data_IF_194277145069
#
_entry.id   IF_194277145069
#
_cell.length_a   1.000
_cell.length_b   1.000
_cell.length_c   1.000
_cell.angle_alpha   90.00
_cell.angle_beta   90.00
_cell.angle_gamma   90.00
#
_symmetry.space_group_name_H-M   'P 1'
#
loop_
_entity.id
_entity.type
_entity.pdbx_description
1 polymer ?
#
# COMPACT_ATOMS: atom_id res chain seq x y z
N UNK A 1 20.17 21.61 15.78
CA UNK A 1 18.73 21.20 15.25
C UNK A 1 19.61 19.90 15.41
N UNK A 2 18.89 18.52 15.98
CA UNK A 2 19.32 17.58 15.66
C UNK A 2 18.91 16.74 14.09
N UNK A 3 19.94 16.07 13.72
CA UNK A 3 19.08 15.43 12.51
C UNK A 3 17.15 14.38 12.38
N UNK A 4 16.87 14.16 13.89
CA UNK A 4 15.69 13.64 13.88
C UNK A 4 14.53 15.04 14.00
N UNK A 5 14.80 16.60 13.76
CA UNK A 5 14.56 17.58 13.51
C UNK A 5 14.21 18.13 12.45
N UNK A 6 15.28 17.81 11.64
CA UNK A 6 15.27 18.64 10.47
C UNK A 6 14.54 17.54 9.43
N UNK A 7 14.63 16.16 9.98
CA UNK A 7 13.82 15.47 9.24
C UNK A 7 12.21 15.35 8.98
N UNK A 8 11.41 15.73 10.60
CA UNK A 8 10.26 15.91 10.58
C UNK A 8 10.09 17.00 9.84
N UNK A 9 10.79 18.18 9.83
CA UNK A 9 10.38 19.50 9.43
C UNK A 9 10.27 19.09 7.85
N UNK A 10 11.17 18.18 6.58
CA UNK A 10 11.50 18.10 5.64
C UNK A 10 9.93 17.29 5.28
N UNK A 11 9.91 16.70 5.79
CA UNK A 11 8.48 15.59 5.85
C UNK A 11 7.17 16.39 5.54
N UNK A 12 7.62 17.70 6.71
CA UNK A 12 6.21 18.50 7.00
C UNK A 12 6.01 19.46 5.68
N UNK A 13 7.43 20.16 5.24
CA UNK A 13 7.34 20.71 4.31
C UNK A 13 6.60 20.53 2.67
N UNK A 14 6.97 19.12 2.26
CA UNK A 14 6.40 18.15 1.22
C UNK A 14 4.94 17.74 1.14
N UNK A 15 3.95 17.57 2.70
CA UNK A 15 2.52 17.58 3.16
C UNK A 15 2.38 18.93 2.76
N UNK A 16 3.00 19.74 2.66
CA UNK A 16 1.83 20.96 2.98
C UNK A 16 2.02 21.75 1.78
N UNK A 17 3.10 21.07 0.79
CA UNK A 17 2.90 21.69 -1.01
C UNK A 17 1.92 21.06 -1.86
N UNK A 18 1.47 19.90 -1.37
CA UNK A 18 -0.27 19.30 -1.99
C UNK A 18 -1.18 19.87 -1.65
N UNK A 19 -1.40 20.42 -0.79
CA UNK A 19 -2.81 20.91 0.06
C UNK A 19 -3.25 22.22 -0.46
N UNK A 20 -2.88 22.59 -1.04
CA UNK A 20 -3.69 23.96 -1.38
C UNK A 20 -4.74 23.86 -2.36
N UNK A 21 -6.00 24.04 -1.73
CA UNK A 21 -7.16 24.20 -1.66
C UNK A 21 -8.28 23.00 -1.44
N UNK A 22 -8.65 22.54 -0.43
CA UNK A 22 -9.70 21.42 -0.25
C UNK A 22 -10.57 22.47 0.45
N UNK A 23 -11.71 21.91 -0.87
CA UNK A 23 -13.43 21.96 -0.86
C UNK A 23 -14.37 22.10 1.00
N UNK A 24 -14.96 23.11 1.55
CA UNK A 24 -15.56 23.02 2.41
C UNK A 24 -16.35 21.77 2.56
N UNK A 25 -16.33 20.27 3.01
CA UNK A 25 -17.27 19.64 2.87
C UNK A 25 -16.72 17.94 2.19
N UNK A 26 -15.59 17.95 1.84
CA UNK A 26 -14.99 17.04 1.38
C UNK A 26 -13.92 16.32 2.56
N UNK A 27 -14.82 14.96 3.20
CA UNK A 27 -13.75 14.18 3.69
C UNK A 27 -11.92 13.72 2.90
N UNK A 28 -11.44 14.70 3.01
CA UNK A 28 -9.93 14.17 3.01
C UNK A 28 -9.29 12.86 3.05
N UNK A 29 -9.50 12.47 1.77
CA UNK A 29 -9.19 10.93 1.37
C UNK A 29 -7.97 10.53 2.23
N UNK A 30 -7.52 10.28 3.42
CA UNK A 30 -6.63 9.97 4.03
C UNK A 30 -6.26 8.19 3.32
N UNK A 31 -5.22 7.78 2.86
CA UNK A 31 -4.87 6.84 2.28
C UNK A 31 -4.21 5.62 3.94
N UNK A 32 -5.50 4.92 3.81
CA UNK A 32 -5.12 4.01 4.82
C UNK A 32 -3.59 3.51 4.75
N UNK A 33 -3.47 2.91 5.84
CA UNK A 33 -1.67 2.20 5.82
C UNK A 33 -1.60 1.00 6.65
N UNK A 34 -0.87 0.03 6.53
CA UNK A 34 -0.59 -1.06 7.21
C UNK A 34 -0.07 -1.55 7.50
N UNK A 35 0.45 -1.56 9.00
CA UNK A 35 1.68 -2.60 9.53
C UNK A 35 1.40 -3.39 10.21
N UNK A 36 2.21 -4.69 9.66
CA UNK A 36 2.83 -5.99 10.23
C UNK A 36 3.61 -5.92 11.03
N UNK A 37 3.48 -6.75 12.06
CA UNK A 37 4.50 -6.85 13.00
C UNK A 37 4.61 -8.35 13.58
N UNK A 38 5.75 -9.24 13.19
CA UNK A 38 5.93 -10.89 13.41
C UNK A 38 7.16 -10.78 14.58
N UNK A 39 6.99 -11.32 16.12
CA UNK A 39 7.75 -11.64 16.54
C UNK A 39 8.47 -12.95 16.32
N UNK A 40 9.64 -13.53 16.51
CA UNK A 40 9.95 -14.79 16.33
C UNK A 40 9.83 -15.92 17.39
N UNK A 41 9.99 -14.67 18.28
CA UNK A 41 9.53 -15.47 19.77
C UNK A 41 8.01 -15.26 19.75
N UNK A 42 6.72 -15.92 19.25
CA UNK A 42 5.53 -16.04 19.71
C UNK A 42 4.87 -15.12 21.01
N UNK A 43 5.34 -15.66 21.96
CA UNK A 43 5.09 -15.23 23.27
C UNK A 43 5.44 -13.61 23.80
N UNK A 44 5.91 -12.68 22.85
CA UNK A 44 6.69 -11.88 23.75
C UNK A 44 5.94 -10.38 22.05
N UNK A 45 4.59 -10.90 22.07
CA UNK A 45 3.65 -9.87 21.23
C UNK A 45 2.69 -9.72 22.03
N UNK A 46 2.80 -8.41 23.23
CA UNK A 46 1.69 -8.10 24.33
C UNK A 46 1.27 -7.28 22.90
N UNK A 47 -0.14 -7.85 23.03
CA UNK A 47 -1.50 -6.95 22.34
C UNK A 47 -1.53 -5.73 22.87
N UNK A 48 -1.23 -5.35 24.55
CA UNK A 48 -1.71 -4.04 25.00
C UNK A 48 -0.25 -2.88 24.50
N UNK A 49 0.82 -3.39 24.63
CA UNK A 49 1.99 -2.67 24.40
C UNK A 49 1.79 -2.46 22.81
N UNK A 50 1.19 -3.04 21.53
CA UNK A 50 1.10 -3.54 20.19
C UNK A 50 0.25 -2.07 20.26
N UNK A 51 -1.06 -2.18 20.44
CA UNK A 51 -2.38 -1.41 20.49
C UNK A 51 -1.80 0.29 20.94
N UNK A 52 -0.95 0.36 21.63
CA UNK A 52 -0.61 1.43 22.68
C UNK A 52 -0.08 2.56 21.20
N UNK A 53 1.33 1.56 20.55
CA UNK A 53 1.99 1.99 19.76
C UNK A 53 1.74 2.25 18.92
N UNK A 54 0.88 1.49 18.48
CA UNK A 54 -0.02 1.64 16.81
C UNK A 54 -1.10 2.87 17.21
N UNK A 55 -1.81 3.31 18.08
CA UNK A 55 -2.03 4.43 18.60
C UNK A 55 -1.63 6.15 18.44
N UNK A 56 -0.68 5.59 18.82
CA UNK A 56 0.65 6.88 18.75
C UNK A 56 1.49 7.33 17.46
N UNK A 57 1.33 5.86 16.93
CA UNK A 57 2.16 6.20 15.24
C UNK A 57 0.85 6.39 14.71
N UNK A 58 -0.18 6.13 14.75
CA UNK A 58 -1.54 7.00 14.05
C UNK A 58 -1.92 8.12 14.06
N UNK A 59 -1.72 8.73 15.38
CA UNK A 59 -1.98 10.06 16.15
C UNK A 59 -0.62 10.93 14.94
N UNK A 60 0.20 10.33 14.97
CA UNK A 60 1.34 11.17 14.25
C UNK A 60 1.47 11.02 12.56
N UNK A 61 0.75 9.71 12.37
CA UNK A 61 0.63 10.00 10.54
C UNK A 61 -0.28 11.14 10.75
N UNK A 62 -1.37 11.23 11.57
CA UNK A 62 -2.82 12.08 11.11
C UNK A 62 -2.32 13.28 10.76
N UNK A 63 -2.76 13.84 9.52
CA UNK A 63 -2.60 14.98 9.65
C UNK A 63 -3.30 16.25 10.48
N UNK A 64 -2.99 17.31 11.09
CA UNK A 64 -3.36 17.91 11.93
C UNK A 64 -4.91 18.40 11.77
N UNK A 65 -4.90 18.00 10.37
CA UNK A 65 -6.50 19.10 9.60
C UNK A 65 -7.62 18.17 9.01
N UNK A 66 -7.48 16.42 9.77
CA UNK A 66 -8.07 15.77 9.44
C UNK A 66 -8.67 14.80 11.22
N UNK A 67 -9.93 14.75 11.39
CA UNK A 67 -10.39 14.13 12.46
C UNK A 67 -9.83 12.51 12.50
N UNK A 68 -8.80 12.35 13.82
CA UNK A 68 -8.24 11.21 13.47
C UNK A 68 -9.23 9.97 13.79
N UNK A 69 -8.69 9.03 12.98
CA UNK A 69 -9.70 7.58 13.37
C UNK A 69 -9.29 6.41 13.65
N UNK A 70 -9.69 5.69 14.93
CA UNK A 70 -9.11 5.05 15.60
C UNK A 70 -8.34 3.78 14.56
N UNK A 71 -6.98 3.19 14.73
CA UNK A 71 -6.35 2.31 13.92
C UNK A 71 -7.56 0.92 14.29
N UNK A 72 -7.66 0.14 13.04
CA UNK A 72 -8.12 -1.49 13.43
C UNK A 72 -6.98 -1.97 13.32
N UNK A 73 -6.70 -2.88 14.54
CA UNK A 73 -5.83 -3.69 14.78
C UNK A 73 -6.25 -5.30 14.90
N UNK A 74 -5.33 -6.30 14.35
CA UNK A 74 -5.62 -7.40 14.48
C UNK A 74 -4.37 -8.07 15.00
N UNK A 75 -4.78 -9.05 15.65
CA UNK A 75 -3.69 -10.39 16.46
C UNK A 75 -3.80 -11.20 16.47
N UNK A 76 -3.64 -12.10 15.92
CA UNK A 76 -3.25 -13.94 16.32
C UNK A 76 -1.94 -14.11 15.70
N UNK A 77 -1.90 -15.78 16.78
CA UNK A 77 -0.61 -16.14 16.88
C UNK A 77 1.02 -15.88 16.64
N UNK A 78 1.16 -15.09 17.46
CA UNK A 78 2.22 -13.83 17.84
C UNK A 78 2.69 -12.43 16.18
N UNK A 79 1.42 -12.50 15.09
CA UNK A 79 1.26 -11.74 14.67
C UNK A 79 0.24 -10.51 14.92
N UNK A 80 0.71 -9.20 14.76
CA UNK A 80 -0.07 -8.04 14.93
C UNK A 80 0.22 -7.36 13.83
N UNK A 81 -1.47 -6.85 13.49
CA UNK A 81 -1.17 -6.08 12.08
C UNK A 81 -2.20 -5.12 12.72
N UNK A 82 -1.94 -3.77 11.84
CA UNK A 82 -2.53 -2.87 11.77
C UNK A 82 -3.12 -1.63 11.01
N UNK A 83 -4.38 -1.11 10.71
CA UNK A 83 -4.78 -0.24 9.71
C UNK A 83 -4.93 0.80 10.27
N UNK A 84 -4.25 1.65 9.29
CA UNK A 84 -4.09 2.84 10.06
C UNK A 84 -5.04 3.72 9.56
N UNK A 85 -6.41 4.79 9.20
CA UNK A 85 -7.07 5.49 9.08
C UNK A 85 -8.20 4.95 8.33
N UNK A 86 -8.29 3.53 8.56
CA UNK A 86 -9.19 2.13 8.12
C UNK A 86 -10.16 2.85 7.14
N UNK A 87 -10.57 2.40 6.29
CA UNK A 87 -11.75 2.73 5.31
C UNK A 87 -12.58 1.32 5.51
N UNK A 88 -13.98 1.28 4.99
CA UNK A 88 -15.14 0.50 4.94
C UNK A 88 -14.83 -0.91 4.03
N UNK A 89 -13.93 -0.33 2.68
CA UNK A 89 -13.61 -1.01 1.71
C UNK A 89 -12.09 -2.05 1.65
N UNK A 90 -11.50 -1.74 2.68
CA UNK A 90 -10.62 -2.40 2.54
C UNK A 90 -11.13 -4.34 2.95
N UNK A 91 -10.65 -4.95 1.64
CA UNK A 91 -10.28 -6.14 2.20
C UNK A 91 -9.86 -6.75 3.49
N UNK A 92 -10.60 -7.52 4.48
CA UNK A 92 -10.25 -8.23 6.04
C UNK A 92 -10.34 -9.88 5.95
N UNK A 93 -9.47 -10.84 6.21
CA UNK A 93 -10.30 -11.68 6.73
C UNK A 93 -8.87 -12.66 7.30
N UNK A 94 -9.48 -12.67 9.01
CA UNK A 94 -8.44 -13.49 9.62
C UNK A 94 -7.36 -12.37 9.52
N UNK A 95 -6.05 -12.78 9.92
CA UNK A 95 -4.92 -11.88 9.92
C UNK A 95 -4.73 -11.46 8.56
N UNK A 96 -5.22 -11.22 7.52
CA UNK A 96 -4.76 -11.10 5.91
C UNK A 96 -5.57 -9.85 5.74
N UNK A 97 -4.95 -8.84 4.93
CA UNK A 97 -5.53 -7.55 4.47
C UNK A 97 -5.31 -7.36 2.90
N UNK A 98 -5.99 -7.14 2.38
CA UNK A 98 -5.64 -6.68 0.81
C UNK A 98 -5.78 -4.66 1.05
N UNK A 99 -4.77 -4.25 0.72
CA UNK A 99 -4.36 -2.50 1.03
C UNK A 99 -4.50 -2.27 -0.66
N UNK A 100 -6.37 -1.87 -0.72
CA UNK A 100 -6.57 -1.56 -2.50
C UNK A 100 -7.62 -2.62 -2.70
N UNK A 101 -7.76 -2.54 -4.43
CA UNK A 101 -8.62 -3.48 -4.78
C UNK A 101 -8.20 -4.85 -5.23
N UNK A 102 -9.22 -5.87 -5.01
CA UNK A 102 -8.77 -7.25 -6.01
C UNK A 102 -9.93 -7.50 -6.30
N UNK A 103 -9.67 -7.70 -8.06
CA UNK A 103 -10.87 -8.35 -9.03
C UNK A 103 -11.06 -9.59 -8.73
N UNK A 104 -12.41 -9.39 -8.74
CA UNK A 104 -12.89 -10.87 -8.98
C UNK A 104 -12.30 -11.95 -7.55
N UNK A 105 -12.19 -11.20 -6.38
CA UNK A 105 -11.62 -11.96 -5.72
C UNK A 105 -12.02 -13.17 -5.16
N UNK A 106 -11.04 -14.45 -5.34
CA UNK A 106 -11.40 -15.77 -5.17
C UNK A 106 -11.39 -15.94 -3.75
N UNK A 107 -12.40 -17.06 -3.29
CA UNK A 107 -12.80 -17.07 -1.76
C UNK A 107 -11.65 -17.36 -0.99
N UNK A 108 -10.29 -18.00 -1.52
CA UNK A 108 -9.23 -18.35 -0.95
C UNK A 108 -7.99 -17.02 -1.02
N UNK A 109 -8.20 -16.35 -1.24
CA UNK A 109 -7.68 -15.04 -1.20
C UNK A 109 -6.43 -14.03 -0.44
N UNK A 110 -6.91 -15.33 0.89
CA UNK A 110 -6.55 -14.87 2.43
C UNK A 110 -5.49 -15.94 2.50
N UNK A 111 -5.39 -16.90 2.13
CA UNK A 111 -4.66 -17.82 2.46
C UNK A 111 -2.91 -17.36 1.98
N UNK A 112 -2.34 -17.78 2.90
CA UNK A 112 -1.13 -17.46 2.31
C UNK A 112 -0.36 -18.72 1.34
N UNK A 113 0.58 -18.72 0.19
CA UNK A 113 1.10 -18.96 -0.36
C UNK A 113 -0.33 -20.25 -1.45
N UNK A 114 -1.55 -19.18 -1.88
CA UNK A 114 -2.30 -19.25 -2.21
C UNK A 114 -2.32 -18.97 -3.60
N UNK A 115 -3.27 -18.89 -4.66
CA UNK A 115 -3.66 -18.04 -5.97
C UNK A 115 -3.35 -16.68 -5.62
N UNK A 116 -2.25 -15.75 -6.59
CA UNK A 116 -2.21 -14.42 -6.05
C UNK A 116 -3.48 -14.37 -7.27
N UNK A 117 -4.53 -12.83 -6.78
CA UNK A 117 -5.38 -12.69 -7.16
C UNK A 117 -4.76 -11.77 -8.38
N UNK A 118 -5.74 -11.11 -9.19
CA UNK A 118 -5.34 -9.95 -10.00
C UNK A 118 -6.17 -8.80 -9.33
N UNK A 119 -5.37 -7.02 -9.63
CA UNK A 119 -5.99 -6.21 -8.75
C UNK A 119 -4.50 -5.18 -8.89
N UNK A 120 -4.98 -4.34 -7.93
CA UNK A 120 -4.49 -2.93 -7.49
C UNK A 120 -4.28 -2.83 -5.76
N UNK A 121 -3.11 -3.56 -5.62
CA UNK A 121 -3.29 -3.89 -4.21
C UNK A 121 -1.52 -3.92 -3.18
N UNK A 122 -1.36 -3.87 -2.40
CA UNK A 122 -0.40 -4.50 -1.52
C UNK A 122 -1.32 -5.12 -0.69
N UNK A 123 -0.59 -6.88 -0.85
CA UNK A 123 -1.66 -7.96 -0.30
C UNK A 123 -0.27 -8.37 0.65
N UNK A 124 -1.21 -8.50 2.48
CA UNK A 124 -0.49 -9.04 3.91
C UNK A 124 -1.64 -9.83 3.54
N UNK A 125 -0.42 -11.37 4.15
CA UNK A 125 -1.61 -12.48 4.42
C UNK A 125 -0.52 -13.22 5.52
N UNK A 126 -1.50 -13.91 6.44
CA UNK A 126 -0.38 -14.38 7.53
C UNK A 126 -1.32 -15.56 8.15
N UNK A 127 -1.19 -16.61 8.57
CA UNK A 127 -1.15 -17.34 9.70
C UNK A 127 -0.34 -17.76 10.54
N UNK A 128 -0.42 -19.05 11.14
CA UNK A 128 0.89 -19.53 12.61
C UNK A 128 2.02 -20.14 11.76
N UNK A 129 2.10 -19.81 10.49
CA UNK A 129 3.18 -21.14 10.15
C UNK A 129 3.73 -19.94 9.28
N UNK A 130 3.16 -18.68 8.70
CA UNK A 130 4.02 -18.32 7.50
C UNK A 130 3.27 -16.71 7.12
N UNK A 131 4.15 -15.63 6.88
CA UNK A 131 3.65 -14.52 6.34
C UNK A 131 4.16 -14.19 5.07
N UNK A 132 3.14 -13.56 4.28
CA UNK A 132 3.46 -13.54 2.51
C UNK A 132 2.92 -12.25 2.66
N UNK A 133 3.50 -11.51 1.86
CA UNK A 133 3.79 -9.68 0.87
C UNK A 133 3.42 -9.89 -0.06
N UNK A 134 2.43 -9.19 -0.85
CA UNK A 134 2.10 -9.92 -2.69
C UNK A 134 2.18 -7.82 -3.09
N UNK A 135 3.07 -8.02 -4.19
CA UNK A 135 2.45 -7.14 -4.69
C UNK A 135 1.96 -7.12 -6.27
N UNK A 136 1.13 -6.70 -6.59
CA UNK A 136 0.40 -6.53 -7.68
C UNK A 136 1.44 -6.64 -9.04
N UNK A 137 0.44 -6.95 -10.04
CA UNK A 137 2.27 -6.79 -11.72
C UNK A 137 2.75 -5.28 -11.33
N UNK A 138 2.00 -4.45 -11.49
CA UNK A 138 2.61 -3.14 -11.32
C UNK A 138 3.15 -2.68 -10.03
N UNK A 139 3.27 -3.20 -8.99
CA UNK A 139 3.43 -2.47 -7.70
C UNK A 139 2.58 -1.16 -7.50
N UNK A 140 1.41 -1.21 -7.75
CA UNK A 140 0.66 -0.22 -7.74
C UNK A 140 1.09 0.51 -6.43
N UNK A 141 0.36 -0.18 -5.32
CA UNK A 141 0.93 -0.06 -3.97
C UNK A 141 2.52 -0.53 -3.26
N UNK A 142 2.75 0.28 -3.09
CA UNK A 142 4.52 0.05 -2.13
C UNK A 142 4.65 -1.02 -1.07
N UNK A 143 5.05 -1.78 -0.83
CA UNK A 143 5.18 -2.95 0.53
C UNK A 143 6.61 -2.73 0.63
N UNK A 144 7.40 -1.80 1.83
CA UNK A 144 8.62 -1.99 2.77
C UNK A 144 8.40 -3.13 3.73
N UNK A 145 9.96 -4.03 3.71
CA UNK A 145 9.91 -5.01 4.97
C UNK A 145 11.55 -4.63 5.54
N UNK A 146 11.57 -5.22 6.52
CA UNK A 146 13.24 -5.37 7.05
C UNK A 146 12.85 -6.54 8.37
N UNK A 147 13.74 -7.33 8.10
CA UNK A 147 13.61 -8.77 8.99
C UNK A 147 15.21 -8.20 9.94
N UNK A 148 14.71 -8.76 11.35
CA UNK A 148 16.00 -8.70 12.56
C UNK A 148 15.94 -10.07 12.57
N UNK A 149 16.93 -10.67 13.69
CA UNK A 149 17.23 -11.87 14.43
C UNK A 149 15.80 -12.37 14.97
N UNK A 150 15.34 -11.06 15.80
CA UNK A 150 13.77 -11.07 16.11
C UNK A 150 12.72 -10.73 15.94
N UNK A 151 12.31 -10.16 14.67
CA UNK A 151 11.49 -9.27 14.69
C UNK A 151 11.45 -9.21 13.06
N UNK A 152 10.19 -9.05 12.20
CA UNK A 152 9.99 -9.12 10.86
C UNK A 152 8.70 -7.55 10.91
N UNK A 153 9.14 -6.93 10.13
CA UNK A 153 8.11 -5.68 10.03
C UNK A 153 8.14 -5.56 8.78
N UNK A 154 6.51 -5.20 8.21
CA UNK A 154 6.36 -5.21 7.20
C UNK A 154 5.24 -3.89 6.79
N UNK A 155 5.16 -3.57 5.64
CA UNK A 155 3.99 -2.06 5.97
C UNK A 155 4.29 -1.06 4.15
N UNK A 156 3.13 -0.24 4.12
CA UNK A 156 2.82 0.42 3.21
C UNK A 156 3.69 1.79 3.26
N UNK A 157 4.13 1.74 4.45
CA UNK A 157 4.83 3.37 4.80
C UNK A 157 6.34 3.00 5.77
N UNK A 158 7.14 3.35 4.87
CA UNK A 158 8.67 2.89 5.87
C UNK A 158 8.67 4.08 7.13
N UNK A 159 7.82 5.14 7.06
CA UNK A 159 7.74 5.94 8.46
C UNK A 159 7.08 4.69 9.87
N UNK A 160 6.35 4.16 9.17
CA UNK A 160 5.90 3.14 10.59
C UNK A 160 6.64 2.03 10.83
N UNK A 161 7.21 1.23 9.54
CA UNK A 161 8.64 0.52 10.10
C UNK A 161 9.84 1.34 11.28
N UNK A 162 10.34 2.64 10.44
CA UNK A 162 11.48 2.87 11.46
C UNK A 162 10.87 3.57 12.67
N UNK A 163 9.24 3.73 13.00
CA UNK A 163 8.70 4.05 14.24
C UNK A 163 9.33 2.55 14.94
N UNK A 164 8.84 1.81 14.68
CA UNK A 164 8.83 0.10 15.27
C UNK A 164 10.19 -0.82 15.52
N UNK A 165 11.64 -0.07 14.70
CA UNK A 165 12.74 -0.26 14.86
C UNK A 165 13.62 0.57 15.91
N UNK A 166 12.35 1.75 16.40
CA UNK A 166 13.41 2.69 17.48
C UNK A 166 14.46 3.34 16.94
N UNK A 167 15.21 3.28 15.70
CA UNK A 167 16.05 3.43 15.39
C UNK A 167 15.49 4.19 13.75
N UNK A 168 16.76 5.06 13.21
CA UNK A 168 16.84 5.54 11.72
C UNK A 168 18.71 5.02 11.45
N UNK A 169 18.54 4.52 10.37
CA UNK A 169 19.91 4.47 9.73
C UNK A 169 19.40 4.82 8.21
N UNK A 170 20.68 6.35 8.25
CA UNK A 170 20.03 7.02 6.69
C UNK A 170 20.78 6.33 5.87
N UNK A 171 19.98 6.21 4.72
CA UNK A 171 19.97 5.62 3.40
C UNK A 171 20.99 7.07 2.34
N UNK A 172 22.15 7.50 2.56
CA UNK A 172 22.79 8.17 1.59
C UNK A 172 22.52 8.58 -0.05
N UNK A 173 22.28 7.20 -0.47
CA UNK A 173 21.42 7.34 -2.34
C UNK A 173 20.39 7.16 -2.13
N UNK A 174 19.32 7.23 -1.36
CA UNK A 174 18.16 7.74 -1.03
C UNK A 174 17.79 9.56 -1.61
N UNK A 175 18.85 9.68 -0.30
CA UNK A 175 19.06 11.53 -0.43
C UNK A 175 19.72 11.63 -1.69
N UNK A 176 20.67 11.33 -2.41
CA UNK A 176 21.02 11.71 -3.25
C UNK A 176 20.24 12.00 -4.68
N UNK A 177 19.13 10.44 -4.36
CA UNK A 177 18.53 10.90 -5.47
C UNK A 177 16.87 11.98 -5.11
N UNK A 178 16.69 11.77 -3.67
CA UNK A 178 15.74 12.97 -3.58
C UNK A 178 16.43 14.20 -4.25
N UNK A 179 17.47 15.09 -3.77
CA UNK A 179 18.29 15.76 -4.13
C UNK A 179 18.05 16.09 -5.60
N UNK A 180 18.31 15.09 -6.45
CA UNK A 180 18.74 15.08 -7.90
C UNK A 180 16.78 15.25 -8.65
N UNK A 181 16.45 14.28 -8.19
CA UNK A 181 15.28 14.38 -8.78
C UNK A 181 13.83 14.26 -8.01
N UNK A 182 14.04 14.71 -6.63
CA UNK A 182 12.64 15.02 -5.84
C UNK A 182 11.80 13.46 -6.07
N UNK A 183 12.65 12.52 -5.75
CA UNK A 183 11.99 10.95 -5.68
C UNK A 183 13.27 10.18 -5.32
N UNK A 184 13.25 9.38 -4.34
CA UNK A 184 13.62 7.83 -3.42
C UNK A 184 14.75 7.32 -4.49
N UNK A 185 14.12 7.08 -5.58
CA UNK A 185 15.06 5.92 -6.80
C UNK A 185 13.95 5.33 -6.79
N UNK A 186 14.50 4.20 -7.69
CA UNK A 186 13.78 2.96 -7.76
C UNK A 186 13.98 1.58 -6.70
N UNK A 187 13.22 1.83 -5.71
CA UNK A 187 13.82 0.54 -4.72
C UNK A 187 13.67 1.04 -3.43
N UNK A 188 14.89 2.15 -3.30
CA UNK A 188 15.19 3.27 -2.35
C UNK A 188 14.48 3.30 -1.45
N UNK A 189 15.06 3.26 0.14
CA UNK A 189 14.45 4.06 1.29
C UNK A 189 14.62 4.89 1.96
N UNK A 190 14.28 5.33 2.97
CA UNK A 190 14.90 6.42 3.82
C UNK A 190 16.20 5.49 4.45
N UNK A 191 15.66 4.80 5.51
CA UNK A 191 16.35 3.76 6.30
C UNK A 191 17.08 2.22 5.55
N UNK A 192 18.23 2.65 5.46
CA UNK A 192 19.46 1.37 4.72
C UNK A 192 18.82 0.04 4.71
N UNK A 193 18.08 -0.62 5.86
CA UNK A 193 17.62 -1.34 6.35
C UNK A 193 16.69 -2.53 6.08
N UNK A 194 15.57 -0.93 5.38
CA UNK A 194 14.37 -1.14 4.58
C UNK A 194 14.46 -1.76 3.24
N UNK A 195 14.28 -2.56 3.32
CA UNK A 195 13.68 -2.98 1.42
C UNK A 195 12.67 -3.08 0.62
N UNK A 196 12.15 -2.33 -0.31
CA UNK A 196 11.13 -2.93 -1.13
C UNK A 196 10.72 -4.00 -1.67
N UNK A 197 9.30 -4.71 -1.62
CA UNK A 197 9.06 -5.91 -2.52
C UNK A 197 8.88 -4.91 -4.05
N UNK A 198 9.41 -5.61 -4.93
CA UNK A 198 9.39 -5.47 -6.21
C UNK A 198 8.13 -5.73 -6.84
N UNK A 199 7.92 -4.98 -8.24
CA UNK A 199 6.16 -5.75 -8.40
C UNK A 199 6.34 -6.43 -8.51
N UNK A 200 5.32 -7.40 -8.86
CA UNK A 200 4.93 -8.50 -9.62
C UNK A 200 5.82 -9.78 -8.84
N UNK A 201 5.55 -9.42 -7.17
CA UNK A 201 6.36 -10.57 -6.39
C UNK A 201 5.71 -10.96 -5.12
N UNK A 202 6.53 -11.83 -4.81
CA UNK A 202 5.28 -12.81 -3.61
C UNK A 202 6.47 -12.93 -2.70
N UNK A 203 6.80 -12.02 -1.58
CA UNK A 203 7.68 -12.06 -0.11
C UNK A 203 6.84 -13.33 0.56
N UNK A 204 7.70 -14.31 0.86
CA UNK A 204 7.33 -15.44 1.96
C UNK A 204 8.12 -15.14 3.06
N UNK A 205 8.06 -15.16 4.25
CA UNK A 205 8.62 -15.44 6.06
C UNK A 205 7.91 -16.73 6.44
N UNK A 206 8.94 -17.69 6.34
CA UNK A 206 8.76 -18.93 7.35
C UNK A 206 8.84 -19.12 8.32
N UNK A 207 7.98 -19.02 9.51
CA UNK A 207 8.15 -18.71 10.82
C UNK A 207 9.01 -19.37 11.91
N UNK A 208 8.88 -20.98 11.11
CA UNK A 208 9.88 -21.94 11.91
C UNK A 208 11.08 -21.93 11.97
N UNK A 209 11.94 -21.72 10.37
CA UNK A 209 12.90 -21.47 10.31
C UNK A 209 13.65 -19.85 9.93
N UNK A 210 12.97 -19.25 10.07
CA UNK A 210 12.74 -17.54 10.20
C UNK A 210 13.46 -17.35 9.02
N UNK A 211 13.44 -17.74 7.43
CA UNK A 211 14.12 -17.44 6.55
C UNK A 211 12.65 -16.91 5.90
N UNK A 212 13.36 -16.06 4.64
CA UNK A 212 12.22 -15.11 3.91
C UNK A 212 12.90 -15.47 2.35
N UNK A 213 12.14 -15.52 1.94
CA UNK A 213 11.88 -16.27 0.27
C UNK A 213 11.11 -15.21 -0.52
N UNK A 214 11.92 -14.59 -1.48
CA UNK A 214 11.37 -13.40 -2.49
C UNK A 214 11.00 -14.20 -3.73
N UNK A 215 10.13 -14.57 -4.26
CA UNK A 215 9.93 -14.59 -5.93
C UNK A 215 9.30 -13.55 -6.40
N UNK A 216 10.22 -12.95 -7.57
CA UNK A 216 9.63 -12.31 -8.85
C UNK A 216 9.41 -12.86 -10.04
N UNK A 217 7.76 -12.96 -10.48
CA UNK A 217 7.54 -12.99 -11.73
C UNK A 217 8.12 -12.22 -12.59
N UNK A 218 8.94 -12.29 -13.96
CA UNK A 218 9.07 -11.54 -15.28
C UNK A 218 7.67 -11.35 -15.85
N UNK A 219 7.20 -10.04 -15.65
CA UNK A 219 6.07 -9.34 -16.28
C UNK A 219 6.47 -9.37 -17.68
N UNK A 220 6.12 -10.24 -18.89
CA UNK A 220 6.39 -10.05 -20.18
C UNK A 220 5.15 -9.33 -20.79
N UNK A 221 5.22 -8.00 -21.11
CA UNK A 221 4.89 -6.95 -21.96
C UNK A 221 4.80 -7.62 -23.49
N UNK A 222 4.44 -8.17 -24.03
CA UNK A 222 4.08 -9.07 -25.48
C UNK A 222 3.43 -7.67 -26.31
N UNK A 223 4.34 -6.75 -27.15
CA UNK A 223 3.49 -5.87 -27.88
C UNK A 223 3.21 -6.53 -29.00
N UNK A 224 1.94 -6.69 -29.00
CA UNK A 224 0.88 -7.39 -29.91
C UNK A 224 1.50 -7.00 -31.77
N UNK A 225 1.67 -8.14 -32.89
CA UNK A 225 1.91 -7.93 -33.46
C UNK A 225 1.16 -6.87 -34.25
N UNK A 226 1.45 -5.68 -34.97
CA UNK A 226 0.55 -4.50 -35.29
C UNK A 226 -0.51 -5.43 -36.28
N UNK A 227 -1.54 -5.88 -36.21
CA UNK A 227 -2.64 -6.30 -37.21
C UNK A 227 -3.42 -5.03 -37.71
N UNK A 228 -3.15 -3.81 -38.31
CA UNK A 228 -4.15 -3.30 -39.54
C UNK A 228 -4.13 -1.75 -38.26
N UNK A 229 -4.56 -0.53 -38.73
CA UNK A 229 -4.73 0.47 -39.03
C UNK A 229 -5.86 0.60 -37.35
N UNK A 230 -6.22 -0.12 -36.83
CA UNK A 230 -7.17 0.06 -35.81
C UNK A 230 -7.19 0.46 -34.32
N UNK A 231 -5.86 0.21 -33.98
CA UNK A 231 -6.03 0.81 -32.68
C UNK A 231 -6.67 1.26 -31.63
N UNK A 232 -7.17 2.13 -32.50
CA UNK A 232 -8.05 3.51 -31.79
C UNK A 232 -9.05 2.32 -31.21
N UNK A 233 -10.04 1.37 -31.72
CA UNK A 233 -11.41 0.40 -31.87
C UNK A 233 -10.71 -0.34 -30.15
N UNK A 234 -9.47 -1.06 -30.97
CA UNK A 234 -9.04 -1.96 -29.76
C UNK A 234 -9.23 -0.97 -28.42
N UNK A 235 -8.20 -0.29 -28.31
CA UNK A 235 -8.02 0.34 -27.32
C UNK A 235 -9.33 0.85 -26.28
N UNK A 236 -10.29 0.99 -27.15
CA UNK A 236 -11.62 1.76 -26.76
C UNK A 236 -12.22 0.52 -25.91
N UNK A 237 -12.45 -0.66 -26.76
CA UNK A 237 -12.76 -1.76 -26.41
C UNK A 237 -12.19 -2.12 -25.16
N UNK A 238 -11.14 -2.18 -25.00
CA UNK A 238 -10.21 -2.45 -24.05
C UNK A 238 -10.82 -1.44 -22.51
N UNK A 239 -10.59 -0.47 -22.93
CA UNK A 239 -11.45 0.39 -21.35
C UNK A 239 -12.29 0.25 -21.45
N UNK A 240 -13.40 -0.25 -22.35
CA UNK A 240 -14.72 -0.17 -21.86
C UNK A 240 -15.06 -1.66 -20.83
N UNK A 241 -14.43 -2.91 -21.82
CA UNK A 241 -14.44 -4.02 -21.17
C UNK A 241 -13.96 -3.72 -19.04
N UNK A 242 -12.52 -2.89 -19.38
CA UNK A 242 -11.94 -3.06 -17.88
C UNK A 242 -13.20 -1.90 -17.04
N UNK A 243 -14.02 -1.16 -17.79
CA UNK A 243 -14.46 -0.37 -16.65
C UNK A 243 -16.14 -1.37 -16.12
N UNK A 244 -16.14 -1.93 -17.19
CA UNK A 244 -17.39 -3.40 -17.50
C UNK A 244 -17.24 -4.09 -15.96
N UNK A 245 -15.77 -4.33 -15.87
CA UNK A 245 -15.38 -5.20 -15.23
C UNK A 245 -15.23 -4.79 -13.62
N UNK A 246 -15.02 -3.36 -13.38
CA UNK A 246 -14.57 -2.77 -12.07
C UNK A 246 -15.79 -3.24 -11.51
N UNK A 247 -15.23 -3.26 -10.25
CA UNK A 247 -16.54 -3.18 -8.98
C UNK A 247 -16.55 -2.49 -8.17
N UNK A 248 -17.25 -1.17 -7.54
CA UNK A 248 -17.03 -0.42 -6.81
C UNK A 248 -18.34 0.65 -6.42
N UNK A 249 -18.66 0.63 -5.73
CA UNK A 249 -19.83 2.03 -5.29
C UNK A 249 -19.84 3.16 -5.42
N UNK A 250 -20.21 3.39 -6.57
CA UNK A 250 -20.61 4.73 -7.26
C UNK A 250 -21.03 5.84 -6.14
N UNK A 251 -21.41 5.63 -4.95
CA UNK A 251 -21.71 6.24 -4.21
C UNK A 251 -20.18 7.20 -3.31
N UNK A 252 -19.74 6.21 -3.09
CA UNK A 252 -18.49 6.06 -2.21
C UNK A 252 -17.13 6.78 -3.16
N UNK A 253 -17.19 6.52 -4.33
CA UNK A 253 -16.33 6.62 -5.17
C UNK A 253 -15.71 8.12 -5.77
N UNK A 254 -14.82 8.53 -6.03
CA UNK A 254 -14.49 10.18 -6.03
C UNK A 254 -13.26 9.67 -7.74
N UNK A 255 -13.57 10.54 -8.67
CA UNK A 255 -12.96 10.85 -9.65
C UNK A 255 -12.23 12.04 -9.76
N UNK A 256 -10.89 12.13 -9.75
CA UNK A 256 -10.06 12.97 -9.49
C UNK A 256 -9.36 13.63 -10.92
N UNK A 257 -10.28 14.77 -10.91
CA UNK A 257 -10.66 15.55 -12.40
C UNK A 257 -8.69 16.47 -12.32
N UNK A 258 -8.48 16.06 -13.34
CA UNK A 258 -7.18 17.07 -13.68
C UNK A 258 -7.31 18.50 -14.95
N UNK A 259 -8.43 18.12 -15.45
CA UNK A 259 -8.67 19.02 -17.05
C UNK A 259 -7.79 18.46 -17.90
N UNK A 260 -7.12 17.25 -17.62
CA UNK A 260 -6.29 16.54 -18.85
C UNK A 260 -7.31 15.92 -19.81
N UNK A 261 -7.05 15.16 -20.59
CA UNK A 261 -7.43 14.43 -21.98
C UNK A 261 -7.28 13.01 -21.00
N UNK A 262 -6.79 12.60 -20.29
CA UNK A 262 -6.98 11.22 -19.94
C UNK A 262 -8.05 11.01 -18.96
N UNK A 263 -8.26 12.15 -17.81
CA UNK A 263 -9.13 12.50 -16.76
C UNK A 263 -10.37 12.55 -17.11
N UNK A 264 -10.59 12.89 -18.52
CA UNK A 264 -12.19 13.59 -19.14
C UNK A 264 -12.25 12.25 -19.59
N UNK A 265 -11.47 11.52 -20.37
CA UNK A 265 -11.97 10.18 -21.08
C UNK A 265 -12.24 9.33 -20.26
N UNK A 266 -11.85 8.89 -19.22
CA UNK A 266 -12.27 8.23 -17.76
C UNK A 266 -13.59 8.67 -17.35
N UNK A 267 -13.71 9.58 -17.42
CA UNK A 267 -15.20 10.20 -16.74
C UNK A 267 -15.95 10.08 -18.02
N UNK A 268 -16.01 10.46 -19.10
CA UNK A 268 -16.82 10.04 -20.51
C UNK A 268 -17.35 8.36 -20.73
N UNK A 269 -16.18 7.76 -20.21
CA UNK A 269 -16.40 5.98 -20.40
C UNK A 269 -16.76 5.78 -19.42
N UNK A 270 -16.95 6.34 -17.93
CA UNK A 270 -18.01 5.94 -16.68
C UNK A 270 -19.75 6.13 -17.24
N UNK A 271 -19.58 7.23 -17.55
CA UNK A 271 -20.70 7.98 -18.04
C UNK A 271 -21.65 6.97 -18.77
N UNK A 272 -20.48 7.18 -19.84
CA UNK A 272 -21.23 5.92 -20.88
C UNK A 272 -22.00 4.72 -20.80
N UNK A 273 -21.09 3.79 -19.51
CA UNK A 273 -21.36 2.57 -18.67
C UNK A 273 -22.28 2.79 -18.03
N UNK A 274 -23.10 3.77 -17.52
CA UNK A 274 -24.45 4.34 -16.77
C UNK A 274 -23.97 4.70 -15.06
N UNK A 275 -22.57 4.59 -15.25
CA UNK A 275 -22.18 4.77 -13.98
C UNK A 275 -22.03 6.65 -13.88
N UNK A 276 -22.25 6.58 -12.19
CA UNK A 276 -22.38 8.14 -11.79
C UNK A 276 -20.89 8.38 -10.58
N UNK A 277 -20.13 9.14 -10.97
CA UNK A 277 -18.97 9.73 -10.27
C UNK A 277 -19.83 10.64 -9.07
N UNK A 278 -19.69 10.93 -8.34
CA UNK A 278 -19.56 11.95 -7.06
C UNK A 278 -18.27 12.99 -7.44
N UNK A 279 -18.87 14.13 -8.37
CA UNK A 279 -17.25 14.83 -8.66
C UNK A 279 -17.32 15.99 -7.18
#
# INVERSE_FOLDING_TARGET
>A
MEASEFFLLLIKIKEQAVTRKVWPGGVGLFMSKCVLLCKRNRNHVSHNNFTRQVTLLSRRMTPDNIPPVPPKIITADGIAMAIISPNEVLAVKGTSVAMGSIFSPPESWYIPCGRVPAGSFALFRSNEDKVELVTDMVGSRTVWYVQTPDLFLASTSQRAIVYFLESFDQNEEACWWMLSSGMLGPGFAWDRRIRSIPPNSCLVLDRKSWNIHLGTEKTVCLAPQPSGDNHQLELESEIEALIGDLDFDDEKWILALSGGFDSRMLLLSFLQSGRKSNA
#
